data_IF_837243277961
#
_entry.id   IF_837243277961
#
_cell.length_a   1.000
_cell.length_b   1.000
_cell.length_c   1.000
_cell.angle_alpha   90.00
_cell.angle_beta   90.00
_cell.angle_gamma   90.00
#
_symmetry.space_group_name_H-M   'P 1'
#
loop_
_entity.id
_entity.type
_entity.pdbx_description
1 polymer ?
#
# COMPACT_ATOMS: atom_id res chain seq x y z
N UNK A 1 -5.20 -12.02 31.92
CA UNK A 1 -5.53 -12.36 30.32
C UNK A 1 -7.11 -12.31 30.19
N UNK A 2 -7.16 -11.65 28.65
CA UNK A 2 -8.46 -11.25 28.49
C UNK A 2 -8.57 -12.75 27.65
N UNK A 3 -10.06 -13.77 28.05
CA UNK A 3 -10.66 -14.75 27.64
C UNK A 3 -11.24 -14.20 26.01
N UNK A 4 -11.22 -13.94 24.97
CA UNK A 4 -11.55 -14.12 23.78
C UNK A 4 -12.77 -14.68 23.82
N UNK A 5 -14.10 -14.56 24.29
CA UNK A 5 -15.18 -14.99 23.83
C UNK A 5 -15.55 -15.48 22.40
N UNK A 6 -16.76 -16.70 22.11
CA UNK A 6 -16.96 -17.24 21.08
C UNK A 6 -18.56 -15.62 20.82
N UNK A 7 -18.34 -15.36 19.68
CA UNK A 7 -19.61 -14.22 19.29
C UNK A 7 -20.63 -14.74 18.30
N UNK A 8 -22.06 -14.51 18.91
CA UNK A 8 -22.72 -15.15 18.05
C UNK A 8 -23.58 -13.89 16.69
N UNK A 9 -22.70 -12.66 16.72
CA UNK A 9 -23.14 -12.00 15.81
C UNK A 9 -21.19 -10.54 15.84
N UNK A 10 -21.25 -10.78 14.36
CA UNK A 10 -20.53 -9.18 13.96
C UNK A 10 -20.32 -7.96 15.06
N UNK A 11 -21.52 -7.48 15.14
CA UNK A 11 -21.75 -6.51 16.15
C UNK A 11 -21.55 -6.49 17.71
N UNK A 12 -21.51 -8.34 18.25
CA UNK A 12 -21.05 -8.67 19.30
C UNK A 12 -19.23 -8.69 19.81
N UNK A 13 -18.92 -9.00 18.58
CA UNK A 13 -17.74 -9.20 18.15
C UNK A 13 -17.21 -7.57 18.60
N UNK A 14 -17.82 -6.21 17.84
CA UNK A 14 -17.19 -5.42 17.83
C UNK A 14 -17.76 -4.84 18.79
N UNK A 15 -18.62 -4.18 19.88
CA UNK A 15 -18.82 -3.89 21.04
C UNK A 15 -17.45 -5.06 21.93
N UNK A 16 -17.31 -6.09 21.90
CA UNK A 16 -16.01 -6.41 22.77
C UNK A 16 -14.92 -5.84 22.49
N UNK A 17 -14.24 -5.73 21.17
CA UNK A 17 -13.24 -4.72 21.03
C UNK A 17 -13.35 -3.10 21.42
N UNK A 18 -14.30 -2.99 21.35
CA UNK A 18 -14.56 -1.37 22.11
C UNK A 18 -14.25 -1.46 23.53
N UNK A 19 -14.86 -2.64 23.98
CA UNK A 19 -14.73 -2.73 25.43
C UNK A 19 -13.51 -3.36 25.49
N UNK A 20 -12.86 -3.36 25.11
CA UNK A 20 -11.35 -4.10 24.80
C UNK A 20 -10.11 -3.78 24.18
N UNK A 21 -9.99 -2.15 24.07
CA UNK A 21 -9.53 -1.19 23.40
C UNK A 21 -7.73 -1.64 22.89
N UNK A 22 -6.88 -2.57 24.24
CA UNK A 22 -5.67 -3.33 23.79
C UNK A 22 -5.65 -4.28 23.02
N UNK A 23 -6.44 -5.15 22.72
CA UNK A 23 -6.61 -6.21 22.37
C UNK A 23 -6.24 -6.32 20.81
N UNK A 24 -5.60 -6.84 20.26
CA UNK A 24 -4.98 -7.38 19.03
C UNK A 24 -4.88 -8.72 18.10
N UNK A 25 -5.46 -9.45 17.41
CA UNK A 25 -5.78 -10.41 16.83
C UNK A 25 -4.45 -10.82 15.96
N UNK A 26 -3.95 -9.90 15.17
CA UNK A 26 -2.60 -9.56 14.43
C UNK A 26 -1.72 -10.69 14.77
N UNK A 27 -1.08 -10.02 16.00
CA UNK A 27 0.14 -10.90 16.24
C UNK A 27 0.10 -12.50 16.49
N UNK A 28 -1.02 -13.04 16.43
CA UNK A 28 -1.11 -14.42 16.94
C UNK A 28 -1.28 -15.14 15.59
N UNK A 29 -1.28 -14.69 14.48
CA UNK A 29 -1.24 -15.10 13.13
C UNK A 29 -0.53 -14.43 12.04
N UNK A 30 -0.18 -13.38 11.98
CA UNK A 30 0.48 -12.60 10.90
C UNK A 30 2.00 -12.68 11.42
N UNK A 31 2.71 -12.11 10.20
CA UNK A 31 4.36 -12.34 10.45
C UNK A 31 4.72 -11.67 8.52
N UNK A 32 5.27 -10.12 8.91
CA UNK A 32 6.16 -9.68 7.84
C UNK A 32 7.56 -9.73 7.66
N UNK A 33 7.95 -10.11 6.63
CA UNK A 33 9.34 -10.32 6.99
C UNK A 33 10.03 -9.15 5.53
N UNK A 34 11.16 -8.55 5.86
CA UNK A 34 11.74 -6.87 5.20
C UNK A 34 13.23 -7.82 4.90
N UNK A 35 13.23 -7.67 3.88
CA UNK A 35 14.47 -7.07 2.82
C UNK A 35 15.71 -6.75 3.63
N UNK A 36 15.50 -5.67 4.69
CA UNK A 36 16.39 -5.44 6.03
C UNK A 36 16.27 -5.99 6.81
N UNK A 37 15.87 -7.45 6.69
CA UNK A 37 16.64 -8.64 7.36
C UNK A 37 15.09 -8.53 8.89
N UNK A 38 14.56 -7.66 9.00
CA UNK A 38 13.60 -7.34 10.08
C UNK A 38 12.24 -8.40 10.36
N UNK A 39 11.54 -8.43 11.00
CA UNK A 39 10.15 -8.99 11.27
C UNK A 39 9.71 -7.98 12.10
N UNK A 40 8.33 -8.06 11.72
CA UNK A 40 7.40 -7.97 12.42
C UNK A 40 5.90 -8.69 12.43
N UNK A 41 4.97 -8.54 13.13
CA UNK A 41 3.57 -9.07 13.35
C UNK A 41 2.77 -8.23 13.04
N UNK A 42 2.77 -7.26 13.02
CA UNK A 42 1.57 -6.39 12.79
C UNK A 42 2.56 -4.87 11.38
N UNK A 43 0.84 -4.02 11.32
CA UNK A 43 1.64 -3.21 10.57
C UNK A 43 2.98 -2.07 11.13
N UNK A 44 4.04 -1.95 10.04
CA UNK A 44 5.53 -1.07 10.23
C UNK A 44 4.91 -0.09 10.95
N UNK A 45 3.46 0.91 10.84
CA UNK A 45 3.58 1.98 11.71
C UNK A 45 3.84 2.57 12.77
N UNK A 46 3.98 1.38 13.36
CA UNK A 46 4.26 1.61 15.09
C UNK A 46 4.99 1.34 15.84
N UNK A 47 5.44 -0.49 15.24
CA UNK A 47 5.80 -1.26 15.89
C UNK A 47 7.33 -1.20 15.60
N UNK A 48 8.77 -1.54 16.59
CA UNK A 48 10.10 -1.75 16.16
C UNK A 48 10.01 -2.39 15.31
N UNK A 49 10.84 -2.80 13.94
CA UNK A 49 11.17 -4.25 14.05
C UNK A 49 11.99 -4.82 14.82
N UNK A 50 12.01 -6.15 14.57
CA UNK A 50 12.94 -7.24 15.84
C UNK A 50 13.11 -8.36 14.93
N UNK A 51 14.28 -8.78 14.96
CA UNK A 51 15.03 -10.08 14.70
C UNK A 51 14.33 -10.85 14.56
N UNK A 52 14.13 -11.79 13.95
CA UNK A 52 13.49 -13.53 13.85
C UNK A 52 13.83 -14.29 15.25
N UNK A 53 14.64 -13.73 15.89
CA UNK A 53 15.06 -14.90 17.66
C UNK A 53 14.41 -13.63 18.43
N UNK A 54 14.03 -12.30 18.75
CA UNK A 54 13.32 -11.68 19.21
C UNK A 54 11.80 -11.89 19.38
N UNK A 55 11.57 -11.90 17.73
CA UNK A 55 10.01 -11.82 17.00
C UNK A 55 9.91 -13.14 17.99
N UNK A 56 10.53 -14.55 17.57
CA UNK A 56 9.74 -15.47 18.03
C UNK A 56 9.77 -16.27 20.06
N UNK A 57 10.57 -15.63 20.21
CA UNK A 57 10.92 -15.44 21.40
C UNK A 57 9.91 -14.13 22.76
N UNK A 58 9.36 -13.61 21.68
CA UNK A 58 7.95 -12.51 22.34
C UNK A 58 7.06 -13.55 23.19
N UNK A 59 6.84 -12.72 24.26
CA UNK A 59 5.78 -13.20 24.86
C UNK A 59 4.23 -12.63 23.88
N UNK A 60 3.54 -12.97 22.96
CA UNK A 60 2.02 -12.75 22.22
C UNK A 60 1.19 -12.29 23.61
N UNK A 61 1.17 -13.03 25.09
CA UNK A 61 0.08 -12.90 25.08
C UNK A 61 -0.10 -11.25 26.44
N UNK A 62 0.86 -10.24 25.74
CA UNK A 62 0.49 -8.87 26.30
C UNK A 62 -0.34 -8.47 25.21
N UNK A 63 -0.78 -9.02 24.11
CA UNK A 63 -1.93 -8.10 23.37
C UNK A 63 -3.28 -8.47 23.72
N UNK A 64 -2.95 -9.88 24.63
CA UNK A 64 -4.40 -10.02 25.35
C UNK A 64 -4.77 -9.96 26.92
N UNK A 65 -3.65 -8.60 27.29
CA UNK A 65 -3.54 -7.56 28.39
C UNK A 65 -4.36 -6.52 28.23
N UNK A 66 -5.48 -6.17 29.30
CA UNK A 66 -5.99 -4.83 29.45
C UNK A 66 -5.09 -3.73 29.96
N UNK A 67 -4.27 -3.39 28.92
CA UNK A 67 -3.27 -2.15 28.94
C UNK A 67 -2.51 -2.02 27.90
N UNK A 68 -2.27 -0.61 27.50
CA UNK A 68 -1.69 -0.31 26.29
C UNK A 68 -0.33 -1.02 26.32
N UNK A 69 0.14 -1.27 24.78
CA UNK A 69 1.46 -1.54 24.29
C UNK A 69 2.44 -0.38 23.61
N UNK A 70 3.41 0.06 24.38
CA UNK A 70 3.65 1.24 23.46
C UNK A 70 3.68 1.17 21.83
N UNK A 71 4.62 0.02 21.46
CA UNK A 71 4.55 -0.75 20.13
C UNK A 71 3.23 -0.18 19.47
N UNK A 72 2.32 0.05 19.81
CA UNK A 72 0.79 -0.32 19.14
C UNK A 72 0.35 1.29 19.23
N UNK A 73 1.05 2.05 20.35
CA UNK A 73 0.38 3.85 20.08
C UNK A 73 -0.10 4.46 19.19
N UNK A 74 0.38 3.87 17.85
CA UNK A 74 -0.01 4.43 16.54
C UNK A 74 -1.88 3.88 16.41
N UNK A 75 -2.31 2.38 16.66
CA UNK A 75 -3.69 2.45 16.53
C UNK A 75 -4.41 2.85 17.37
N UNK A 76 -4.15 3.18 18.54
CA UNK A 76 -4.62 3.63 19.40
C UNK A 76 -5.17 5.05 19.35
N UNK A 77 -3.74 6.01 18.95
CA UNK A 77 -4.46 7.02 18.77
C UNK A 77 -5.34 7.45 17.14
N UNK A 78 -5.15 6.70 16.47
CA UNK A 78 -6.38 6.49 15.67
C UNK A 78 -7.53 6.24 15.56
N UNK A 79 -7.87 5.47 16.99
CA UNK A 79 -8.82 5.16 17.13
C UNK A 79 -9.25 6.10 18.36
N UNK A 80 -8.91 6.62 19.16
CA UNK A 80 -8.78 8.37 19.67
C UNK A 80 -9.32 9.13 18.81
N UNK A 81 -8.82 9.16 18.03
CA UNK A 81 -9.72 10.75 16.72
C UNK A 81 -10.52 9.82 16.22
N UNK A 82 -11.65 8.67 16.66
CA UNK A 82 -12.79 8.40 16.07
C UNK A 82 -12.88 7.45 14.68
N UNK A 83 -11.53 7.66 14.18
CA UNK A 83 -11.61 6.63 12.93
C UNK A 83 -11.18 5.15 13.63
N UNK A 84 -11.31 4.18 12.82
CA UNK A 84 -11.11 2.55 12.96
C UNK A 84 -9.66 2.46 12.56
N UNK A 85 -9.12 1.68 13.50
CA UNK A 85 -7.36 1.08 13.34
C UNK A 85 -7.40 0.12 12.37
N UNK A 86 -6.21 -0.36 11.84
CA UNK A 86 -5.85 -1.43 11.29
C UNK A 86 -6.17 -2.56 12.27
N UNK A 87 -5.91 -2.89 13.74
CA UNK A 87 -5.94 -3.61 14.84
C UNK A 87 -7.24 -3.77 15.46
N UNK A 88 -8.43 -2.94 14.58
CA UNK A 88 -9.74 -2.85 15.00
C UNK A 88 -10.20 -3.81 14.17
N UNK A 89 -10.34 -3.08 12.33
CA UNK A 89 -10.22 -3.92 11.71
C UNK A 89 -9.63 -5.53 11.43
N UNK A 90 -8.72 -5.64 11.43
CA UNK A 90 -8.42 -7.44 11.19
C UNK A 90 -8.49 -8.10 12.53
N UNK A 91 -8.66 -7.43 13.67
CA UNK A 91 -9.27 -8.04 14.78
C UNK A 91 -10.61 -8.28 15.12
N UNK A 92 -11.80 -7.52 14.41
CA UNK A 92 -13.03 -8.06 13.91
C UNK A 92 -13.79 -9.10 12.85
N UNK A 93 -12.24 -8.53 11.90
CA UNK A 93 -12.24 -9.72 10.86
C UNK A 93 -11.74 -11.15 11.05
N UNK A 94 -10.90 -11.49 11.83
CA UNK A 94 -10.16 -12.36 12.42
C UNK A 94 -10.78 -13.50 13.09
N UNK A 95 -11.69 -12.63 14.21
CA UNK A 95 -12.92 -13.52 15.50
C UNK A 95 -13.87 -13.36 14.79
N UNK A 96 -14.21 -12.74 13.90
CA UNK A 96 -15.38 -13.09 13.38
C UNK A 96 -15.57 -14.61 12.35
N UNK A 97 -14.72 -14.47 11.56
CA UNK A 97 -14.49 -15.20 10.16
C UNK A 97 -13.29 -16.29 10.24
N UNK A 98 -12.41 -16.19 11.35
CA UNK A 98 -10.80 -17.13 11.24
C UNK A 98 -10.25 -17.40 12.67
N UNK A 99 -11.46 -17.25 13.88
CA UNK A 99 -11.28 -17.39 14.86
C UNK A 99 -9.96 -18.53 15.45
N UNK A 100 -9.97 -19.67 14.69
CA UNK A 100 -9.14 -20.24 14.38
C UNK A 100 -7.80 -19.82 14.58
N UNK A 101 -7.44 -18.90 13.50
CA UNK A 101 -6.58 -18.58 13.79
C UNK A 101 -5.48 -17.83 14.76
N UNK A 102 -6.54 -17.38 15.52
CA UNK A 102 -5.94 -16.80 16.80
C UNK A 102 -5.86 -17.84 18.02
N UNK A 103 -6.31 -18.73 18.26
CA UNK A 103 -5.76 -20.27 18.76
C UNK A 103 -4.65 -21.24 18.52
N UNK A 104 -4.45 -20.35 17.25
CA UNK A 104 -3.25 -21.41 16.57
C UNK A 104 -2.00 -20.91 16.46
N UNK A 105 -1.07 -21.47 16.65
CA UNK A 105 0.95 -20.90 16.56
C UNK A 105 1.05 -20.74 15.32
N UNK A 106 0.66 -21.40 14.18
CA UNK A 106 1.17 -21.22 12.85
C UNK A 106 0.96 -20.23 12.36
N UNK A 107 2.02 -19.51 11.22
CA UNK A 107 1.73 -18.35 10.58
C UNK A 107 0.43 -18.88 9.76
N UNK A 108 -0.19 -17.96 9.65
CA UNK A 108 -1.68 -17.62 8.77
C UNK A 108 -1.52 -16.63 7.48
N UNK A 109 -0.75 -15.12 8.00
CA UNK A 109 -0.50 -14.60 7.20
C UNK A 109 1.06 -14.58 7.35
N UNK A 110 1.21 -14.33 5.78
CA UNK A 110 2.49 -14.18 5.55
C UNK A 110 2.74 -12.79 4.65
N UNK A 111 3.83 -11.66 4.88
CA UNK A 111 3.69 -10.41 4.13
C UNK A 111 5.49 -10.91 4.10
N UNK A 112 6.00 -10.40 2.96
CA UNK A 112 7.23 -10.45 2.36
C UNK A 112 7.78 -9.12 1.37
N UNK A 113 8.67 -8.83 2.02
CA UNK A 113 9.55 -7.77 0.67
C UNK A 113 10.60 -7.89 1.02
N UNK A 114 10.45 -8.93 -0.50
CA UNK A 114 11.93 -10.47 -1.28
C UNK A 114 13.01 -9.41 -1.25
N UNK A 115 13.32 -8.46 -1.51
CA UNK A 115 14.52 -7.61 -2.02
C UNK A 115 13.89 -6.20 -2.31
N UNK A 116 14.72 -5.10 -2.61
CA UNK A 116 14.75 -3.71 -3.27
C UNK A 116 14.94 -3.66 -4.94
N UNK A 117 15.26 -4.61 -5.12
CA UNK A 117 15.33 -4.78 -6.84
C UNK A 117 13.88 -4.32 -7.85
N UNK A 118 14.31 -2.78 -8.26
CA UNK A 118 13.46 -2.33 -8.93
C UNK A 118 13.30 -1.45 -10.35
N UNK A 119 12.95 -1.58 -10.75
CA UNK A 119 13.36 -0.99 -12.13
C UNK A 119 12.87 0.52 -12.63
N UNK A 120 12.22 1.00 -11.05
CA UNK A 120 11.34 2.55 -11.49
C UNK A 120 11.84 3.08 -10.49
N UNK A 121 12.30 4.74 -9.97
CA UNK A 121 12.44 5.53 -9.04
C UNK A 121 11.26 6.66 -8.57
N UNK A 122 10.14 6.01 -8.30
CA UNK A 122 9.64 6.58 -7.41
C UNK A 122 9.74 7.65 -6.91
N UNK A 123 9.13 9.05 -7.08
CA UNK A 123 9.92 10.34 -6.55
C UNK A 123 9.26 10.59 -4.66
N UNK A 124 8.20 9.26 -4.11
CA UNK A 124 8.03 8.95 -2.96
C UNK A 124 8.75 7.94 -2.72
N UNK A 125 9.48 7.12 -3.21
CA UNK A 125 9.96 5.89 -2.39
C UNK A 125 11.73 6.29 -1.92
N UNK A 126 12.03 5.31 -1.38
CA UNK A 126 13.52 5.10 -0.99
C UNK A 126 14.64 4.36 -1.34
N UNK A 127 15.65 4.33 -1.11
CA UNK A 127 17.28 3.50 -1.34
C UNK A 127 16.49 1.87 -0.83
N UNK A 128 15.86 1.66 0.64
CA UNK A 128 15.77 0.48 1.01
C UNK A 128 14.39 -0.14 0.03
N UNK A 129 13.92 0.53 -0.75
CA UNK A 129 12.51 -0.16 -1.26
C UNK A 129 12.80 0.16 -3.20
N UNK A 130 13.93 0.62 -2.96
CA UNK A 130 14.38 0.87 -4.88
C UNK A 130 15.61 0.81 -5.08
N UNK A 131 16.16 -0.02 -5.68
CA UNK A 131 17.59 -0.51 -6.11
C UNK A 131 17.98 1.09 -7.15
N UNK A 132 17.07 1.10 -8.22
CA UNK A 132 17.11 2.05 -9.25
C UNK A 132 17.37 3.57 -8.41
N UNK A 133 15.89 3.83 -7.48
CA UNK A 133 16.34 4.72 -6.39
C UNK A 133 17.50 5.73 -5.30
N UNK A 134 17.90 4.20 -5.09
CA UNK A 134 19.62 4.13 -4.65
C UNK A 134 20.63 4.75 -5.55
N UNK A 135 20.55 4.33 -6.42
CA UNK A 135 21.55 4.51 -7.45
C UNK A 135 21.60 6.19 -8.03
N UNK A 136 20.32 6.35 -8.44
CA UNK A 136 19.99 7.66 -9.38
C UNK A 136 20.23 8.65 -8.35
N UNK A 137 20.24 8.52 -6.57
CA UNK A 137 20.09 9.67 -6.21
C UNK A 137 21.21 10.26 -5.04
N UNK A 138 22.32 8.73 -5.84
CA UNK A 138 24.03 8.56 -5.58
C UNK A 138 24.24 7.98 -3.76
N UNK A 139 23.00 7.08 -2.91
CA UNK A 139 23.09 6.36 -2.06
C UNK A 139 23.93 5.35 -1.90
N UNK A 140 23.67 4.33 -1.24
CA UNK A 140 24.76 3.61 -1.10
C UNK A 140 24.52 2.14 -0.11
N UNK A 141 23.42 1.60 -0.28
CA UNK A 141 22.33 0.87 0.06
C UNK A 141 22.54 -0.49 -1.16
N UNK A 142 22.75 -0.24 -1.94
CA UNK A 142 22.87 -1.44 -2.92
C UNK A 142 21.84 -2.07 -2.89
N UNK A 143 21.75 -3.26 -3.38
CA UNK A 143 20.37 -4.73 -3.30
C UNK A 143 21.33 -5.29 -2.36
N UNK A 144 19.64 -5.04 -1.58
CA UNK A 144 19.64 -5.69 -0.59
C UNK A 144 18.29 -6.78 -0.52
N UNK A 145 18.55 -7.67 0.03
CA UNK A 145 17.06 -8.80 0.27
C UNK A 145 17.08 -9.94 1.51
N UNK A 146 16.55 -10.78 1.75
CA UNK A 146 16.21 -11.99 2.58
C UNK A 146 17.28 -12.57 2.62
N UNK A 147 17.98 -12.76 3.54
CA UNK A 147 19.55 -13.47 3.81
C UNK A 147 18.94 -14.97 3.98
N UNK A 148 19.90 -15.65 4.31
CA UNK A 148 19.54 -17.29 3.96
C UNK A 148 18.64 -17.86 5.40
N UNK A 149 18.94 -17.29 7.25
CA UNK A 149 18.03 -17.75 7.74
C UNK A 149 16.51 -17.12 7.21
N UNK A 150 16.60 -15.93 7.13
CA UNK A 150 15.16 -15.40 7.23
C UNK A 150 14.47 -16.13 6.29
N UNK A 151 15.25 -16.45 4.90
CA UNK A 151 14.40 -17.50 3.69
C UNK A 151 14.20 -18.46 3.98
N UNK A 152 15.07 -19.44 4.85
CA UNK A 152 14.25 -20.68 5.74
C UNK A 152 13.47 -20.39 6.60
N UNK A 153 13.44 -19.58 6.91
CA UNK A 153 11.46 -19.31 7.81
C UNK A 153 10.64 -19.08 7.24
N UNK A 154 10.98 -18.38 6.21
CA UNK A 154 9.87 -17.85 5.00
C UNK A 154 9.12 -19.69 4.72
N UNK A 155 10.09 -20.01 4.06
CA UNK A 155 9.91 -21.73 3.68
C UNK A 155 9.18 -22.19 4.69
N UNK A 156 9.52 -21.89 5.86
CA UNK A 156 8.43 -22.94 6.64
C UNK A 156 7.18 -22.30 7.35
N UNK A 157 7.45 -20.93 7.48
CA UNK A 157 6.12 -20.40 7.52
C UNK A 157 4.91 -20.60 6.42
N UNK A 158 5.39 -20.51 5.01
CA UNK A 158 4.51 -20.76 3.87
C UNK A 158 3.88 -21.73 4.01
N UNK A 159 4.21 -22.89 4.47
CA UNK A 159 3.45 -24.15 4.76
C UNK A 159 2.69 -24.27 5.55
N UNK A 160 2.52 -23.35 6.41
CA UNK A 160 0.59 -22.90 6.78
C UNK A 160 0.36 -21.68 6.60
N UNK A 161 0.75 -20.51 5.51
CA UNK A 161 -0.07 -19.87 5.53
C UNK A 161 -0.96 -19.95 4.67
N UNK A 162 -1.95 -19.21 4.76
CA UNK A 162 -3.44 -19.32 3.64
C UNK A 162 -3.23 -18.18 3.01
N UNK A 163 -2.16 -16.58 3.48
CA UNK A 163 -2.62 -15.47 2.76
C UNK A 163 -1.40 -15.53 2.77
N UNK A 164 -0.53 -15.27 1.34
CA UNK A 164 0.65 -14.75 1.01
C UNK A 164 0.85 -13.11 0.40
N UNK A 165 1.04 -12.34 1.12
CA UNK A 165 1.42 -10.58 0.35
C UNK A 165 2.78 -10.93 0.19
N UNK A 166 3.09 -10.43 -1.43
CA UNK A 166 4.36 -10.31 -2.33
C UNK A 166 4.31 -8.43 -2.25
N UNK A 167 5.82 -8.33 -2.17
CA UNK A 167 6.25 -6.61 -1.63
C UNK A 167 7.56 -6.91 -1.92
N UNK A 168 7.95 -5.46 -2.40
CA UNK A 168 9.24 -4.96 -1.96
C UNK A 168 9.71 -4.41 -3.39
N UNK A 169 10.88 -3.98 -4.27
CA UNK A 169 10.96 -3.65 -5.29
C UNK A 169 9.93 -3.62 -5.94
N UNK A 170 10.10 -4.64 -7.71
CA UNK A 170 9.14 -4.71 -8.21
C UNK A 170 9.23 -6.47 -8.32
N UNK A 171 7.72 -6.52 -8.18
CA UNK A 171 7.77 -7.95 -7.24
C UNK A 171 8.19 -8.98 -8.46
N UNK A 172 7.65 -8.39 -9.51
CA UNK A 172 7.85 -9.23 -10.95
C UNK A 172 9.79 -9.45 -11.57
N UNK A 173 10.32 -8.44 -10.60
CA UNK A 173 12.14 -8.57 -10.93
C UNK A 173 12.38 -9.59 -10.25
N UNK A 174 12.52 -9.27 -8.85
CA UNK A 174 12.53 -10.19 -7.42
C UNK A 174 12.47 -11.73 -8.33
N UNK A 175 13.95 -12.67 -7.99
CA UNK A 175 14.58 -13.98 -8.60
C UNK A 175 13.72 -14.86 -7.27
N UNK A 176 13.07 -14.49 -6.16
CA UNK A 176 12.91 -15.10 -5.33
C UNK A 176 11.29 -15.24 -5.56
N UNK A 177 10.51 -14.47 -6.31
CA UNK A 177 8.90 -14.33 -6.35
C UNK A 177 8.37 -15.59 -7.18
N UNK A 178 9.66 -16.07 -8.38
CA UNK A 178 8.90 -17.46 -8.95
C UNK A 178 9.53 -18.68 -8.23
N UNK A 179 10.67 -18.60 -7.06
CA UNK A 179 10.94 -19.91 -6.23
C UNK A 179 10.05 -20.04 -5.12
N UNK A 180 9.38 -19.13 -4.56
CA UNK A 180 8.43 -18.87 -3.69
C UNK A 180 7.07 -19.57 -3.91
N UNK A 181 6.46 -19.10 -5.05
CA UNK A 181 5.37 -19.71 -5.73
C UNK A 181 5.63 -20.67 -6.15
N UNK A 182 6.46 -21.61 -6.40
CA UNK A 182 6.56 -22.83 -6.69
C UNK A 182 6.88 -24.02 -5.73
N UNK A 183 7.04 -23.33 -4.59
CA UNK A 183 7.54 -23.76 -3.14
C UNK A 183 6.28 -24.24 -3.01
N UNK A 184 6.10 -25.67 -1.71
CA UNK A 184 5.06 -26.39 -1.42
C UNK A 184 4.16 -25.53 -0.40
N UNK A 185 2.75 -25.21 -0.93
CA UNK A 185 2.18 -24.45 0.28
C UNK A 185 0.56 -24.54 -0.05
N UNK A 186 -0.19 -24.26 0.62
CA UNK A 186 -1.73 -24.08 0.29
C UNK A 186 -2.59 -23.13 0.42
N UNK A 187 -1.95 -21.93 -0.25
CA UNK A 187 -2.28 -20.46 -0.18
C UNK A 187 -3.94 -20.84 -0.68
N UNK A 188 -4.11 -20.11 -0.10
CA UNK A 188 -5.95 -19.66 -0.67
C UNK A 188 -6.05 -18.05 -0.90
N UNK A 189 -5.31 -17.42 -1.07
CA UNK A 189 -4.99 -15.84 -0.66
C UNK A 189 -3.21 -15.65 -1.52
N UNK A 190 -3.49 -15.01 -2.78
CA UNK A 190 -1.78 -14.19 -2.55
C UNK A 190 -2.40 -12.91 -3.00
N UNK A 191 -1.76 -11.55 -2.29
CA UNK A 191 -1.83 -10.44 -3.13
C UNK A 191 -0.40 -10.46 -3.59
N UNK A 192 -0.41 -9.38 -4.73
CA UNK A 192 0.57 -9.09 -5.87
C UNK A 192 0.88 -7.99 -5.93
N UNK A 193 1.85 -7.45 -6.02
CA UNK A 193 2.02 -5.49 -6.12
C UNK A 193 2.86 -5.67 -6.77
N UNK A 194 2.45 -4.59 -7.85
CA UNK A 194 3.65 -4.42 -9.47
C UNK A 194 3.20 -2.90 -9.81
N UNK A 195 4.55 -2.33 -10.03
CA UNK A 195 4.29 -1.21 -10.75
C UNK A 195 3.76 -1.21 -12.26
N UNK A 196 3.52 -2.02 -12.61
CA UNK A 196 3.04 -2.58 -14.17
C UNK A 196 4.09 -1.84 -14.90
N UNK A 197 5.18 -1.85 -14.75
CA UNK A 197 6.33 -1.91 -16.13
C UNK A 197 6.45 -3.35 -16.86
N UNK A 198 6.42 -4.55 -15.70
CA UNK A 198 7.15 -5.67 -16.41
C UNK A 198 5.64 -6.63 -16.78
N UNK A 199 5.74 -7.89 -17.32
CA UNK A 199 5.04 -8.63 -17.36
C UNK A 199 6.06 -9.89 -17.92
N UNK A 200 5.32 -11.18 -16.80
CA UNK A 200 5.97 -12.44 -16.36
C UNK A 200 4.28 -13.43 -16.64
N UNK A 201 4.77 -14.16 -17.80
CA UNK A 201 3.89 -15.12 -17.89
C UNK A 201 3.57 -16.04 -17.13
N UNK A 202 4.81 -16.84 -16.92
CA UNK A 202 4.73 -17.89 -15.78
C UNK A 202 4.19 -17.88 -14.37
N UNK A 203 4.55 -16.58 -14.09
CA UNK A 203 3.89 -15.83 -13.00
C UNK A 203 2.72 -15.63 -12.71
N UNK A 204 2.09 -15.43 -13.76
CA UNK A 204 0.34 -14.69 -13.58
C UNK A 204 0.24 -16.19 -14.03
N UNK A 205 0.54 -17.50 -14.68
CA UNK A 205 -0.08 -18.48 -15.10
C UNK A 205 -0.09 -19.14 -13.92
N UNK A 206 0.73 -19.07 -12.73
CA UNK A 206 1.21 -19.50 -11.28
C UNK A 206 -0.14 -18.67 -10.57
N UNK A 207 0.00 -17.31 -10.27
CA UNK A 207 -1.12 -16.72 -9.56
C UNK A 207 -2.51 -17.06 -10.22
N UNK A 208 -2.71 -17.14 -10.97
CA UNK A 208 -4.32 -17.75 -11.55
C UNK A 208 -4.45 -19.28 -11.37
N UNK A 209 -4.16 -20.24 -10.81
CA UNK A 209 -4.05 -21.56 -9.93
C UNK A 209 -4.51 -21.04 -8.55
N UNK A 210 -3.80 -20.05 -8.04
CA UNK A 210 -4.65 -19.95 -6.16
C UNK A 210 -6.40 -19.38 -6.58
N UNK A 211 -6.70 -20.07 -5.25
CA UNK A 211 -8.33 -19.69 -5.19
C UNK A 211 -8.61 -18.28 -5.67
N UNK A 212 -7.79 -17.21 -4.95
CA UNK A 212 -8.09 -15.86 -4.92
C UNK A 212 -6.62 -14.88 -5.14
N UNK A 213 -6.63 -14.11 -5.96
CA UNK A 213 -5.28 -13.15 -5.88
C UNK A 213 -6.02 -11.62 -6.06
N UNK A 214 -5.51 -10.55 -5.46
CA UNK A 214 -5.58 -9.50 -4.78
C UNK A 214 -4.24 -8.89 -5.64
N UNK A 215 -4.58 -8.30 -7.26
CA UNK A 215 -3.34 -8.03 -7.92
C UNK A 215 -3.54 -6.50 -7.80
N UNK A 216 -2.98 -5.70 -6.79
CA UNK A 216 -2.44 -4.18 -6.69
C UNK A 216 -1.71 -3.66 -8.02
N UNK A 217 -2.25 -2.69 -8.28
CA UNK A 217 -1.64 -1.61 -9.42
C UNK A 217 -1.10 -0.60 -9.07
N UNK A 218 0.01 0.04 -9.06
CA UNK A 218 1.04 0.72 -8.37
C UNK A 218 1.21 1.89 -9.91
N UNK A 219 -0.14 2.32 -9.86
CA UNK A 219 -0.06 3.46 -11.07
C UNK A 219 -1.00 4.58 -9.95
N UNK A 220 -0.17 6.33 -10.65
CA UNK A 220 -0.77 7.35 -9.57
C UNK A 220 -1.28 8.34 -10.64
N UNK A 221 -0.98 8.12 -11.61
CA UNK A 221 -1.61 8.62 -12.68
C UNK A 221 -2.08 8.16 -14.45
N UNK A 222 -2.22 8.89 -15.43
CA UNK A 222 -1.79 8.70 -16.70
C UNK A 222 -1.32 9.37 -17.13
N UNK A 223 -0.39 8.55 -18.49
CA UNK A 223 0.23 9.19 -19.20
C UNK A 223 1.40 10.15 -18.53
N UNK A 224 1.88 11.02 -18.57
CA UNK A 224 3.06 11.84 -18.25
C UNK A 224 3.03 12.25 -17.03
N UNK A 225 1.84 12.15 -16.18
CA UNK A 225 1.48 12.45 -14.64
C UNK A 225 2.22 11.07 -14.31
N UNK A 226 2.09 9.99 -14.78
CA UNK A 226 3.12 8.39 -14.18
C UNK A 226 3.89 8.42 -14.40
N UNK A 227 4.83 9.50 -15.58
CA UNK A 227 6.31 8.72 -16.34
C UNK A 227 6.68 9.81 -15.57
N UNK A 228 6.45 10.90 -14.95
CA UNK A 228 7.09 12.00 -14.16
C UNK A 228 7.16 11.28 -12.50
N UNK A 229 5.94 10.80 -12.06
CA UNK A 229 6.50 10.52 -10.30
C UNK A 229 6.73 9.35 -10.35
N UNK A 230 6.66 8.32 -11.25
CA UNK A 230 7.48 6.55 -11.41
C UNK A 230 8.83 6.38 -12.46
N UNK A 231 9.50 7.94 -12.71
CA UNK A 231 10.56 7.69 -13.31
C UNK A 231 11.27 6.16 -13.40
N UNK A 232 11.75 5.65 -14.70
CA UNK A 232 11.83 5.94 -15.84
C UNK A 232 10.71 5.29 -16.41
N UNK A 233 9.70 5.10 -16.18
CA UNK A 233 8.23 3.95 -16.51
C UNK A 233 7.50 4.87 -17.84
N UNK A 234 7.12 3.84 -18.17
CA UNK A 234 6.78 4.24 -19.87
C UNK A 234 5.09 4.28 -19.95
N UNK A 235 4.26 5.22 -20.06
CA UNK A 235 3.03 4.96 -19.98
C UNK A 235 2.01 3.57 -20.85
N UNK A 236 2.57 4.03 -22.00
CA UNK A 236 2.19 2.93 -23.52
C UNK A 236 2.71 1.71 -22.75
N UNK A 237 3.89 1.44 -22.20
CA UNK A 237 4.04 -0.13 -21.59
C UNK A 237 3.26 -0.71 -20.64
N UNK A 238 3.01 0.21 -19.68
CA UNK A 238 2.31 0.28 -18.49
C UNK A 238 0.75 0.13 -19.14
N UNK A 239 0.28 0.92 -19.64
CA UNK A 239 -1.63 0.35 -20.24
C UNK A 239 -1.47 -0.91 -21.34
N UNK A 240 -0.35 -1.28 -22.05
CA UNK A 240 -0.12 -2.52 -22.61
C UNK A 240 -0.04 -3.68 -22.06
N UNK A 241 0.54 -3.85 -20.36
CA UNK A 241 0.88 -4.65 -19.71
C UNK A 241 -0.69 -4.59 -18.73
N UNK A 242 -1.44 -3.49 -18.27
CA UNK A 242 -2.61 -3.65 -17.37
C UNK A 242 -3.19 -4.28 -18.59
N UNK A 243 -3.80 -3.92 -19.41
CA UNK A 243 -5.00 -4.58 -20.50
C UNK A 243 -4.28 -6.01 -20.62
N UNK A 244 -2.90 -6.60 -20.41
CA UNK A 244 -3.42 -8.31 -20.76
C UNK A 244 -3.41 -9.01 -19.41
N UNK A 245 -2.88 -7.77 -18.17
CA UNK A 245 -3.65 -8.13 -16.97
C UNK A 245 -4.90 -8.87 -16.27
N UNK A 246 -5.80 -7.56 -17.10
CA UNK A 246 -7.00 -7.76 -17.41
C UNK A 246 -8.01 -9.02 -17.80
N UNK A 247 -6.51 -9.69 -18.23
CA UNK A 247 -7.22 -10.64 -19.16
C UNK A 247 -7.49 -11.98 -18.27
N UNK A 248 -6.58 -11.67 -16.99
CA UNK A 248 -6.74 -13.20 -15.60
C UNK A 248 -7.83 -12.53 -14.80
N UNK A 249 -8.69 -14.00 -14.28
CA UNK A 249 -9.36 -13.66 -13.20
C UNK A 249 -9.20 -12.98 -11.76
N UNK A 250 -8.29 -11.99 -11.52
CA UNK A 250 -8.16 -11.19 -10.54
C UNK A 250 -9.10 -10.11 -10.24
N UNK A 251 -8.63 -10.30 -8.57
CA UNK A 251 -9.43 -9.09 -7.53
C UNK A 251 -7.99 -7.45 -7.98
N UNK A 252 -8.53 -6.72 -8.82
CA UNK A 252 -7.84 -5.84 -9.05
C UNK A 252 -7.44 -4.58 -8.07
N UNK A 253 -6.91 -3.94 -7.98
CA UNK A 253 -6.45 -3.06 -7.11
C UNK A 253 -5.72 -2.07 -7.20
N UNK A 254 -6.71 -0.62 -7.73
CA UNK A 254 -5.58 0.49 -7.94
C UNK A 254 -5.35 1.24 -6.97
N UNK A 255 -4.48 1.47 -6.33
CA UNK A 255 -3.83 2.13 -5.37
C UNK A 255 -3.01 2.60 -5.37
N UNK A 256 -3.13 4.31 -6.54
CA UNK A 256 -2.83 5.31 -6.27
C UNK A 256 -2.18 6.08 -5.11
N UNK A 257 -1.31 6.77 -5.39
CA UNK A 257 -0.71 7.09 -4.17
C UNK A 257 -0.65 9.14 -4.85
N UNK A 258 -1.67 9.46 -3.70
CA UNK A 258 -2.22 10.73 -3.79
C UNK A 258 -1.14 12.10 -3.24
N UNK A 259 -0.65 13.24 -4.02
CA UNK A 259 0.72 13.47 -3.26
C UNK A 259 0.54 15.03 -4.33
N UNK A 260 1.25 15.41 -4.04
CA UNK A 260 1.83 16.91 -4.74
C UNK A 260 1.32 17.25 -6.31
N UNK A 261 2.03 16.22 -6.81
CA UNK A 261 1.53 15.71 -8.35
C UNK A 261 0.48 15.04 -8.45
N UNK A 262 -0.24 14.17 -8.26
CA UNK A 262 -0.70 13.60 -8.34
C UNK A 262 -2.24 13.93 -8.53
N UNK A 263 -2.57 14.82 -6.91
CA UNK A 263 -3.61 14.77 -6.62
C UNK A 263 -4.62 15.56 -7.52
N UNK A 264 -4.17 16.38 -8.53
CA UNK A 264 -5.04 17.19 -9.18
C UNK A 264 -5.22 16.44 -10.38
N UNK A 265 -5.00 15.22 -10.57
CA UNK A 265 -5.19 14.25 -11.81
C UNK A 265 -5.69 12.62 -11.59
N UNK A 266 -6.23 12.79 -10.34
CA UNK A 266 -6.95 11.53 -9.68
C UNK A 266 -8.51 10.87 -10.62
N UNK A 267 -9.26 12.41 -11.10
CA UNK A 267 -9.89 12.29 -12.01
C UNK A 267 -9.80 11.60 -13.11
N UNK A 268 -8.92 11.64 -14.15
CA UNK A 268 -7.72 11.01 -15.29
C UNK A 268 -7.57 9.47 -15.09
N UNK A 269 -7.28 9.13 -13.77
CA UNK A 269 -6.70 7.98 -13.11
C UNK A 269 -8.41 6.86 -13.86
N UNK A 270 -9.29 7.87 -12.86
CA UNK A 270 -10.70 6.60 -12.47
C UNK A 270 -11.24 6.99 -13.94
N UNK A 271 -10.97 7.76 -15.23
CA UNK A 271 -11.73 7.71 -15.95
C UNK A 271 -10.80 6.65 -17.08
N UNK A 272 -9.44 6.21 -16.72
CA UNK A 272 -8.96 5.19 -17.06
C UNK A 272 -9.33 4.18 -16.87
N UNK A 273 -9.79 3.57 -15.42
CA UNK A 273 -10.39 2.37 -15.32
C UNK A 273 -11.76 2.29 -15.21
N UNK A 274 -12.36 2.71 -15.51
CA UNK A 274 -14.34 3.07 -15.48
C UNK A 274 -14.15 2.22 -17.41
N UNK A 275 -14.24 2.52 -17.80
CA UNK A 275 -14.12 1.73 -19.16
C UNK A 275 -14.07 -0.24 -18.82
N UNK A 276 -13.15 -0.37 -18.22
CA UNK A 276 -12.61 -2.07 -17.93
C UNK A 276 -13.66 -2.32 -17.19
N UNK A 277 -14.09 -1.78 -16.10
CA UNK A 277 -15.25 -1.88 -14.97
C UNK A 277 -16.08 -2.08 -16.38
N UNK A 278 -17.10 -1.63 -16.48
CA UNK A 278 -18.05 -1.62 -17.57
C UNK A 278 -17.93 -2.55 -18.49
N UNK A 279 -17.08 -3.08 -18.94
CA UNK A 279 -16.61 -4.20 -19.32
C UNK A 279 -16.70 -5.77 -18.53
N UNK A 280 -16.99 -5.50 -17.28
CA UNK A 280 -16.08 -6.22 -16.48
C UNK A 280 -15.56 -6.88 -15.34
N UNK A 281 -14.14 -6.28 -16.06
CA UNK A 281 -13.25 -6.10 -14.82
C UNK A 281 -13.45 -5.74 -13.62
N UNK A 282 -13.07 -6.77 -12.47
CA UNK A 282 -13.17 -6.06 -11.31
C UNK A 282 -12.01 -5.56 -10.74
N UNK A 283 -12.47 -3.89 -10.41
CA UNK A 283 -11.42 -3.04 -10.04
C UNK A 283 -11.63 -2.20 -8.46
N UNK A 284 -10.99 -2.60 -8.17
CA UNK A 284 -11.66 -1.30 -6.75
C UNK A 284 -9.89 -0.45 -6.81
N UNK A 285 -11.01 0.32 -6.17
CA UNK A 285 -10.48 1.95 -6.33
C UNK A 285 -9.97 2.61 -5.19
N UNK A 286 -8.65 2.54 -4.12
CA UNK A 286 -8.21 2.73 -2.89
C UNK A 286 -6.99 3.46 -3.36
N UNK A 287 -7.39 5.24 -3.44
CA UNK A 287 -5.96 6.36 -3.17
C UNK A 287 -5.49 5.76 -1.66
N UNK A 288 -4.32 5.97 -1.51
CA UNK A 288 -3.23 6.66 -0.47
C UNK A 288 -2.83 7.45 -0.32
N UNK A 289 -2.42 8.65 0.84
CA UNK A 289 -2.06 9.68 1.15
C UNK A 289 -0.54 9.25 1.23
N UNK A 290 0.05 10.12 0.29
CA UNK A 290 2.02 10.50 0.94
C UNK A 290 2.13 11.30 1.68
N UNK A 291 2.38 10.71 2.85
CA UNK A 291 2.57 11.37 4.43
C UNK A 291 3.98 11.88 3.95
N UNK A 292 4.95 10.92 3.62
CA UNK A 292 6.42 10.71 3.96
C UNK A 292 7.05 10.48 1.74
N UNK A 293 7.75 11.18 1.88
CA UNK A 293 8.87 11.81 2.71
C UNK A 293 7.63 13.10 2.55
N UNK A 294 7.49 14.47 3.92
CA UNK A 294 6.46 15.21 3.74
C UNK A 294 6.52 16.69 2.74
N UNK A 295 7.85 17.04 1.87
CA UNK A 295 7.94 17.75 0.53
C UNK A 295 6.45 17.40 -0.53
N UNK A 296 6.35 15.66 -0.22
CA UNK A 296 5.28 15.63 -1.72
C UNK A 296 3.96 14.99 -0.94
N UNK A 297 3.62 15.79 0.61
CA UNK A 297 2.17 16.11 0.56
C UNK A 297 1.55 17.01 0.17
N UNK A 298 0.12 16.97 -0.48
CA UNK A 298 -0.86 17.59 -1.20
C UNK A 298 -1.05 18.52 -0.08
N UNK A 299 -0.75 18.76 1.27
CA UNK A 299 -1.35 20.10 1.95
C UNK A 299 -0.45 21.13 1.74
N UNK A 300 0.77 21.00 1.24
CA UNK A 300 1.73 22.30 1.47
C UNK A 300 1.47 22.84 -0.15
N UNK A 301 0.31 22.39 -1.06
CA UNK A 301 0.18 23.45 -2.15
C UNK A 301 -0.36 24.80 -1.97
N UNK A 302 -0.29 25.38 -2.85
CA UNK A 302 -0.69 27.00 -2.92
C UNK A 302 -2.48 26.91 -3.27
N UNK A 303 -2.62 28.04 -2.63
CA UNK A 303 -4.82 28.20 -3.04
C UNK A 303 -5.22 27.88 -4.16
N UNK A 304 -4.57 28.22 -5.55
CA UNK A 304 -5.24 28.36 -6.01
C UNK A 304 -4.63 26.76 -6.81
N UNK A 305 -3.95 25.49 -6.14
CA UNK A 305 -3.49 24.31 -6.95
C UNK A 305 -4.77 23.67 -5.64
N UNK A 306 -4.84 23.84 -4.59
CA UNK A 306 -5.90 23.32 -3.27
C UNK A 306 -6.99 23.49 -4.00
N UNK A 307 -7.47 24.64 -4.43
CA UNK A 307 -8.86 25.13 -4.91
C UNK A 307 -9.44 23.87 -5.94
N UNK A 308 -8.24 23.83 -6.75
CA UNK A 308 -8.73 23.56 -8.75
C UNK A 308 -8.63 21.55 -7.99
N UNK A 309 -8.04 21.03 -6.93
CA UNK A 309 -7.66 19.87 -6.43
C UNK A 309 -9.35 19.90 -6.23
N UNK A 310 -10.05 20.29 -5.28
CA UNK A 310 -11.26 20.34 -4.46
C UNK A 310 -12.59 20.26 -5.47
N UNK A 311 -11.85 21.11 -6.33
CA UNK A 311 -13.23 21.28 -7.56
C UNK A 311 -13.15 20.19 -8.26
N UNK A 312 -12.41 19.56 -8.60
CA UNK A 312 -12.04 18.41 -9.08
C UNK A 312 -12.85 16.92 -8.43
N UNK A 313 -11.91 16.89 -6.97
CA UNK A 313 -12.65 15.86 -6.43
C UNK A 313 -14.32 16.12 -6.12
N UNK A 314 -14.93 17.28 -5.62
CA UNK A 314 -15.75 17.54 -5.78
C UNK A 314 -17.04 17.09 -7.26
N UNK A 315 -16.18 17.10 -8.34
CA UNK A 315 -16.75 16.70 -9.31
C UNK A 315 -16.90 15.24 -9.69
N UNK A 316 -15.73 14.62 -9.20
CA UNK A 316 -15.37 13.10 -9.30
C UNK A 316 -16.53 12.50 -8.29
N UNK A 317 -17.00 13.01 -7.19
CA UNK A 317 -18.41 12.71 -6.42
C UNK A 317 -19.44 12.28 -7.18
N UNK A 318 -19.23 12.94 -7.81
CA UNK A 318 -20.84 13.34 -8.81
C UNK A 318 -20.29 11.89 -10.16
N UNK A 319 -18.93 11.63 -10.25
CA UNK A 319 -18.89 10.22 -11.27
C UNK A 319 -19.25 9.27 -11.33
N UNK A 320 -20.46 8.84 -12.75
CA UNK A 320 -21.38 7.39 -12.49
C UNK A 320 -20.54 6.10 -12.03
N UNK A 321 -19.12 6.25 -12.07
CA UNK A 321 -18.15 5.13 -11.43
C UNK A 321 -18.90 5.10 -9.83
N UNK A 322 -19.06 6.30 -9.23
CA UNK A 322 -19.02 6.09 -7.61
C UNK A 322 -20.57 5.26 -7.65
N UNK A 323 -21.90 5.71 -8.38
CA UNK A 323 -23.10 4.98 -8.55
C UNK A 323 -23.07 3.81 -9.11
N UNK A 324 -22.29 3.62 -10.22
CA UNK A 324 -22.39 2.01 -10.88
C UNK A 324 -21.69 1.16 -10.17
N UNK A 325 -20.69 1.43 -9.53
CA UNK A 325 -19.61 0.67 -9.00
C UNK A 325 -19.58 1.21 -7.39
N UNK A 326 -20.52 1.32 -6.45
CA UNK A 326 -20.67 1.43 -5.03
C UNK A 326 -19.12 0.77 -4.03
N UNK A 327 -19.18 -0.61 -4.09
CA UNK A 327 -18.72 -1.44 -3.68
C UNK A 327 -17.08 -1.69 -3.98
N UNK A 328 -16.63 -1.07 -5.23
CA UNK A 328 -15.24 -1.07 -5.57
C UNK A 328 -14.81 0.31 -5.21
N UNK A 329 -15.64 1.75 -4.92
CA UNK A 329 -15.25 2.76 -5.09
C UNK A 329 -15.59 3.41 -3.84
N UNK A 330 -15.68 2.32 -2.76
CA UNK A 330 -15.67 2.85 -1.17
C UNK A 330 -14.17 3.61 -0.79
N UNK A 331 -13.22 3.07 -1.08
CA UNK A 331 -11.97 3.78 -0.64
C UNK A 331 -11.64 4.65 -1.41
N UNK A 332 -12.32 5.01 -2.53
CA UNK A 332 -12.05 6.69 -3.50
C UNK A 332 -13.05 7.33 -2.96
N UNK A 333 -14.47 7.32 -2.37
CA UNK A 333 -15.42 7.81 -1.99
C UNK A 333 -14.74 8.49 -0.65
N UNK A 334 -14.09 7.70 0.48
CA UNK A 334 -13.24 8.32 1.71
C UNK A 334 -12.33 8.84 1.39
N UNK A 335 -11.56 8.39 0.31
CA UNK A 335 -10.07 9.46 -0.33
C UNK A 335 -10.30 10.99 -0.16
N UNK A 336 -11.62 10.79 -1.82
CA UNK A 336 -12.04 12.24 -2.17
C UNK A 336 -12.63 13.43 -0.89
N UNK A 337 -13.67 12.62 0.19
CA UNK A 337 -13.65 13.52 1.31
C UNK A 337 -12.51 14.18 2.04
N UNK A 338 -11.55 13.31 1.96
CA UNK A 338 -9.95 13.13 2.52
C UNK A 338 -9.59 14.55 2.00
N UNK A 339 -9.50 14.23 0.70
CA UNK A 339 -8.79 14.93 -0.19
C UNK A 339 -9.54 17.44 -0.03
N UNK A 340 -10.84 16.74 -0.13
CA UNK A 340 -11.64 18.08 -0.08
C UNK A 340 -11.33 18.97 1.66
N UNK A 341 -11.47 17.75 2.54
CA UNK A 341 -10.80 18.64 3.94
C UNK A 341 -9.60 18.64 3.59
N UNK A 342 -8.72 18.71 3.56
CA UNK A 342 -7.32 19.01 3.56
C UNK A 342 -7.16 20.00 2.44
N UNK A 343 -8.17 20.35 1.71
CA UNK A 343 -8.04 21.43 0.73
C UNK A 343 -8.79 22.84 1.40
N UNK A 344 -9.39 22.08 2.33
CA UNK A 344 -10.03 23.73 2.68
C UNK A 344 -9.36 24.11 4.29
N UNK A 345 -8.67 23.08 4.87
CA UNK A 345 -7.92 23.42 6.43
C UNK A 345 -6.49 23.34 6.16
N UNK A 346 -5.76 23.10 5.42
CA UNK A 346 -4.40 22.99 4.97
C UNK A 346 -4.32 24.69 5.18
N UNK A 347 -2.64 24.56 6.05
CA UNK A 347 -1.62 25.76 6.70
C UNK A 347 -0.64 25.97 5.68
N UNK A 348 -0.30 26.71 4.70
CA UNK A 348 1.08 26.96 4.63
C UNK A 348 2.01 26.34 5.13
N UNK A 349 3.01 25.43 4.83
CA UNK A 349 4.31 25.19 5.95
C UNK A 349 5.62 25.82 5.28
N UNK A 350 6.30 27.11 5.35
CA UNK A 350 7.21 27.35 4.34
C UNK A 350 8.40 26.43 4.34
N UNK A 351 8.43 26.06 5.34
CA UNK A 351 9.91 25.05 5.61
C UNK A 351 10.32 23.74 4.54
N UNK A 352 8.82 22.80 4.82
CA UNK A 352 8.39 22.09 3.69
C UNK A 352 8.44 22.21 2.07
N UNK A 353 8.11 23.56 2.01
CA UNK A 353 7.66 24.44 0.22
C UNK A 353 9.29 24.62 0.00
N UNK A 354 10.11 24.42 0.83
CA UNK A 354 11.71 24.56 0.30
C UNK A 354 12.22 23.77 0.05
N UNK A 355 12.13 22.52 1.08
CA UNK A 355 12.23 20.96 0.73
C UNK A 355 11.95 20.87 -0.63
N UNK A 356 10.20 21.01 -0.64
CA UNK A 356 9.56 20.78 -2.46
C UNK A 356 10.43 21.28 -3.80
N UNK A 357 11.09 22.44 -3.47
CA UNK A 357 11.38 22.83 -4.37
C UNK A 357 12.93 22.52 -4.67
N UNK A 358 13.91 22.42 -3.72
CA UNK A 358 14.85 21.98 -4.00
C UNK A 358 14.90 20.44 -4.01
N UNK A 359 14.17 19.21 -3.53
CA UNK A 359 13.87 18.22 -4.21
C UNK A 359 13.52 18.08 -5.53
N UNK A 360 12.09 19.32 -6.21
CA UNK A 360 11.80 18.64 -7.50
C UNK A 360 12.63 19.13 -8.46
N UNK A 361 13.96 20.10 -8.01
CA UNK A 361 14.35 20.84 -8.98
C UNK A 361 15.94 19.27 -8.92
N UNK A 362 16.14 19.05 -8.13
CA UNK A 362 17.17 17.39 -8.11
C UNK A 362 16.46 16.53 -8.98
N UNK A 363 14.75 16.09 -8.37
CA UNK A 363 14.24 14.97 -9.75
C UNK A 363 14.10 15.80 -11.29
N UNK A 364 14.10 16.72 -11.91
CA UNK A 364 13.82 17.20 -12.80
C UNK A 364 15.31 17.13 -13.54
N UNK A 365 16.78 17.66 -12.75
CA UNK A 365 17.90 17.09 -13.53
C UNK A 365 18.18 15.07 -13.59
N UNK A 366 17.34 14.74 -12.44
CA UNK A 366 17.40 12.85 -12.48
C UNK A 366 16.82 12.18 -13.39
N UNK A 367 15.64 12.79 -14.26
CA UNK A 367 15.21 12.44 -15.02
C UNK A 367 15.53 13.24 -16.68
N UNK A 368 16.23 14.69 -16.80
CA UNK A 368 16.28 15.22 -17.76
C UNK A 368 15.05 15.44 -18.40
N UNK A 369 14.59 16.21 -17.43
CA UNK A 369 13.21 17.26 -17.59
C UNK A 369 12.69 18.40 -16.75
N UNK A 370 11.47 18.66 -16.88
CA UNK A 370 11.04 20.13 -15.86
C UNK A 370 9.83 19.68 -15.78
N UNK A 371 9.13 20.02 -14.22
CA UNK A 371 8.17 20.14 -13.99
C UNK A 371 7.42 20.70 -14.61
N UNK A 372 7.32 21.97 -14.66
CA UNK A 372 7.00 22.79 -15.83
C UNK A 372 6.22 22.05 -17.07
N UNK A 373 7.14 21.30 -17.45
CA UNK A 373 6.91 20.75 -19.09
C UNK A 373 6.21 19.41 -18.95
N UNK A 374 6.33 19.05 -18.20
CA UNK A 374 5.55 17.41 -17.68
C UNK A 374 4.35 17.93 -17.42
N UNK A 375 4.26 18.42 -16.24
CA UNK A 375 2.77 18.88 -15.53
C UNK A 375 1.85 20.04 -15.33
N UNK A 376 2.02 21.22 -16.63
CA UNK A 376 2.14 22.40 -16.71
C UNK A 376 0.60 23.11 -16.30
N UNK A 377 -0.12 22.76 -16.11
CA UNK A 377 -1.44 23.00 -15.45
C UNK A 377 -1.10 22.97 -14.14
N UNK A 378 -0.49 22.11 -13.50
CA UNK A 378 -0.38 22.32 -12.11
C UNK A 378 0.78 23.03 -11.82
N UNK A 379 1.80 23.31 -12.61
CA UNK A 379 3.20 24.07 -12.44
C UNK A 379 2.25 25.50 -12.66
N UNK A 380 1.49 25.74 -13.50
CA UNK A 380 0.65 27.07 -13.78
C UNK A 380 -0.14 27.58 -12.75
N UNK A 381 -0.99 26.58 -11.74
CA UNK A 381 -1.42 26.97 -10.57
C UNK A 381 -0.95 26.95 -9.51
N UNK A 382 0.71 26.48 -9.22
CA UNK A 382 1.36 26.51 -8.35
C UNK A 382 2.09 27.64 -8.19
N UNK A 383 2.55 28.60 -9.78
CA UNK A 383 3.51 29.55 -9.26
C UNK A 383 2.53 31.16 -10.53
N UNK A 384 1.18 31.11 -10.43
CA UNK A 384 0.42 32.19 -10.55
C UNK A 384 0.65 33.49 -9.86
#
# INVERSE_FOLDING_TARGET
MLQVPEFSSEAECEQWLKDNPYYCAKPFYSRELTQTNKSIWCCHWGSPFKTIDELNSYDKTVFKKDQPISDCSYCYKIEESGTTSERFTDSLYTLVHQRDWVDNTDVKSLKLRLDNICNVSCQMCNAHNSSLYDKVTGGSVGIIGLNDQIWKTTLEDLKSADILSLLGGETFLSPKTEIILNAEHSLKQVQFQTNCTVYKKNILDYLNRVPSVDFGLSIDGVGVVNEYTRWPSKWDKIKRNVERFFQYNFNFIGSPVVNIYTALYLDELVEFYYPYMKDGVDIIITPYFCIEPEWMDMSILPANALNAIEQRSIKLLDHPVITEFPLQTTGLVESLNSIINVCQNSLPNPDTWDEFVVNNAMWDKIQDTSFKDSLPELYSLIYA
#
